data_IF_431268919639
#
_entry.id   IF_431268919639
#
_cell.length_a   1.000
_cell.length_b   1.000
_cell.length_c   1.000
_cell.angle_alpha   90.00
_cell.angle_beta   90.00
_cell.angle_gamma   90.00
#
_symmetry.space_group_name_H-M   'P 1'
#
loop_
_entity.id
_entity.type
_entity.pdbx_description
1 polymer ?
#
# COMPACT_ATOMS: atom_id res chain seq x y z
N UNK A 1 9.98 -24.02 -8.15
CA UNK A 1 9.14 -24.36 -7.48
C UNK A 1 7.54 -23.89 -7.56
N UNK A 2 7.83 -22.50 -7.71
CA UNK A 2 6.02 -22.22 -7.16
C UNK A 2 5.35 -21.94 -8.56
N UNK A 3 6.16 -22.19 -10.23
CA UNK A 3 4.80 -22.30 -11.03
C UNK A 3 4.60 -24.06 -11.24
N UNK A 4 5.45 -24.72 -10.78
CA UNK A 4 4.93 -26.07 -10.92
C UNK A 4 3.78 -26.74 -9.84
N UNK A 5 4.20 -25.89 -8.77
CA UNK A 5 3.05 -25.96 -7.29
C UNK A 5 1.22 -25.94 -8.10
N UNK A 6 1.57 -23.74 -8.76
CA UNK A 6 -0.06 -23.66 -9.41
C UNK A 6 -0.01 -24.65 -10.38
N UNK A 7 0.50 -25.18 -10.96
CA UNK A 7 -0.39 -25.68 -12.03
C UNK A 7 -0.90 -27.35 -11.50
N UNK A 8 -0.46 -27.82 -10.24
CA UNK A 8 -1.17 -29.17 -9.75
C UNK A 8 -2.44 -28.55 -9.28
N UNK A 9 -2.47 -27.18 -8.68
CA UNK A 9 -3.90 -26.98 -8.50
C UNK A 9 -4.92 -26.78 -9.36
N UNK A 10 -4.37 -25.93 -9.85
CA UNK A 10 -5.13 -25.67 -11.63
C UNK A 10 -5.08 -26.65 -12.34
N UNK A 11 -6.03 -27.43 -12.34
CA UNK A 11 -6.68 -28.76 -13.16
C UNK A 11 -6.19 -28.74 -14.58
N UNK A 12 -5.42 -28.44 -14.47
CA UNK A 12 -4.42 -27.85 -16.44
C UNK A 12 -3.92 -29.54 -15.87
N UNK A 13 -4.21 -30.04 -17.61
CA UNK A 13 -3.28 -31.17 -18.26
C UNK A 13 -2.29 -30.73 -19.17
N UNK A 14 -1.28 -31.10 -19.08
CA UNK A 14 -0.37 -30.73 -20.23
C UNK A 14 -0.35 -31.17 -21.55
N UNK A 15 -1.54 -32.23 -21.79
CA UNK A 15 -2.10 -32.57 -23.11
C UNK A 15 -2.83 -31.40 -23.47
N UNK A 16 -3.53 -30.72 -22.52
CA UNK A 16 -4.26 -29.64 -23.01
C UNK A 16 -4.29 -28.36 -23.18
N UNK A 17 -2.94 -28.13 -22.95
CA UNK A 17 -2.43 -26.81 -23.27
C UNK A 17 -2.58 -25.71 -24.80
N UNK A 18 -2.31 -26.68 -25.93
CA UNK A 18 -2.77 -26.33 -26.75
C UNK A 18 -3.83 -25.42 -27.59
N UNK A 19 -4.45 -26.56 -26.57
CA UNK A 19 -6.26 -26.73 -27.40
C UNK A 19 -6.22 -24.94 -26.45
N UNK A 20 -6.16 -24.66 -25.02
CA UNK A 20 -6.44 -23.70 -24.41
C UNK A 20 -6.01 -22.39 -25.14
N UNK A 21 -4.65 -22.67 -25.53
CA UNK A 21 -4.04 -21.19 -26.39
C UNK A 21 -4.97 -21.05 -27.67
N UNK A 22 -5.36 -21.88 -28.22
CA UNK A 22 -6.07 -21.52 -29.65
C UNK A 22 -6.93 -20.97 -28.91
N UNK A 23 -7.88 -21.14 -27.95
CA UNK A 23 -9.52 -21.18 -27.75
C UNK A 23 -9.16 -19.33 -27.24
N UNK A 24 -8.16 -19.17 -25.98
CA UNK A 24 -8.09 -17.99 -25.53
C UNK A 24 -7.31 -16.83 -26.69
N UNK A 25 -6.97 -17.47 -27.85
CA UNK A 25 -6.68 -16.30 -29.22
C UNK A 25 -8.05 -16.30 -29.59
N UNK A 26 -8.74 -16.87 -30.08
CA UNK A 26 -9.99 -16.38 -30.90
C UNK A 26 -10.53 -15.82 -30.06
N UNK A 27 -10.95 -15.83 -28.52
CA UNK A 27 -11.36 -15.00 -28.01
C UNK A 27 -11.21 -13.46 -27.73
N UNK A 28 -10.25 -13.08 -27.65
CA UNK A 28 -8.86 -12.33 -27.47
C UNK A 28 -9.46 -11.66 -29.17
N UNK A 29 -9.39 -12.51 -30.18
CA UNK A 29 -9.74 -11.62 -31.63
C UNK A 29 -10.94 -11.11 -31.80
N UNK A 30 -12.29 -11.86 -31.14
CA UNK A 30 -13.10 -11.54 -31.12
C UNK A 30 -13.38 -10.19 -30.34
N UNK A 31 -13.44 -9.80 -28.78
CA UNK A 31 -13.75 -8.68 -28.12
C UNK A 31 -12.23 -8.83 -27.71
N UNK A 32 -11.60 -7.51 -28.97
CA UNK A 32 -10.06 -6.48 -28.59
C UNK A 32 -10.31 -5.73 -27.30
N UNK A 33 -10.89 -5.50 -26.59
CA UNK A 33 -11.73 -4.75 -25.55
C UNK A 33 -10.72 -5.18 -24.13
N UNK A 34 -10.19 -3.80 -23.83
CA UNK A 34 -9.41 -3.48 -22.87
C UNK A 34 -10.43 -3.51 -21.54
N UNK A 35 -11.00 -4.33 -20.58
CA UNK A 35 -12.12 -3.94 -19.65
C UNK A 35 -11.07 -3.43 -18.31
N UNK A 36 -11.06 -2.12 -18.40
CA UNK A 36 -10.93 -1.52 -17.27
C UNK A 36 -11.14 -1.62 -15.93
N UNK A 37 -10.83 -1.86 -14.58
CA UNK A 37 -11.52 -2.23 -13.44
C UNK A 37 -12.05 -0.76 -13.39
N UNK A 38 -13.23 -1.04 -13.49
CA UNK A 38 -14.34 -0.46 -12.53
C UNK A 38 -14.37 -0.25 -11.11
N UNK A 39 -12.93 -0.80 -10.64
CA UNK A 39 -13.08 -0.02 -9.25
C UNK A 39 -13.22 0.93 -8.53
N UNK A 40 -14.05 1.30 -8.22
CA UNK A 40 -14.22 2.69 -7.70
C UNK A 40 -13.24 3.28 -7.02
N UNK A 41 -12.73 4.52 -7.20
CA UNK A 41 -11.63 5.36 -6.77
C UNK A 41 -11.86 5.45 -5.25
N UNK A 42 -10.66 5.03 -4.49
CA UNK A 42 -10.72 5.15 -2.83
C UNK A 42 -11.70 5.91 -2.17
N UNK A 43 -12.13 6.23 -2.09
CA UNK A 43 -13.02 7.05 -1.50
C UNK A 43 -12.81 8.25 -0.56
N UNK A 44 -11.38 7.67 0.32
CA UNK A 44 -11.04 8.50 1.38
C UNK A 44 -9.11 7.60 1.30
N UNK A 45 -8.69 8.55 0.79
CA UNK A 45 -7.04 8.23 0.82
C UNK A 45 -6.63 8.14 2.60
N UNK A 46 -6.82 7.01 3.12
CA UNK A 46 -6.35 6.61 4.72
C UNK A 46 -4.70 7.46 4.70
N UNK A 47 -4.80 8.55 5.29
CA UNK A 47 -3.15 8.80 5.73
C UNK A 47 -3.16 7.83 7.07
N UNK A 48 -1.89 7.32 6.95
CA UNK A 48 -1.47 6.42 8.03
C UNK A 48 -0.08 7.06 8.49
N UNK A 49 0.45 8.56 8.16
CA UNK A 49 1.38 9.28 8.44
C UNK A 49 0.99 10.29 9.68
N UNK A 50 1.41 10.76 10.29
CA UNK A 50 1.14 11.97 11.08
C UNK A 50 1.18 13.15 10.42
N UNK A 51 0.07 14.50 10.77
CA UNK A 51 0.81 15.29 9.79
C UNK A 51 1.76 16.22 10.41
N UNK A 52 2.60 16.68 9.48
CA UNK A 52 3.85 17.71 10.15
C UNK A 52 3.43 18.87 10.84
N UNK A 53 4.20 18.93 12.13
CA UNK A 53 3.61 19.74 13.13
C UNK A 53 3.51 21.19 12.57
N UNK A 54 2.86 22.05 12.82
CA UNK A 54 3.77 23.74 11.94
C UNK A 54 4.25 24.38 12.93
N UNK A 55 4.86 25.44 12.56
CA UNK A 55 5.63 26.33 13.56
C UNK A 55 5.62 26.67 14.35
N UNK A 56 4.29 27.22 14.52
CA UNK A 56 3.59 27.56 16.01
C UNK A 56 3.81 26.40 17.13
N UNK A 57 3.00 25.40 16.65
CA UNK A 57 3.16 24.02 18.05
C UNK A 57 4.80 23.52 18.09
N UNK A 58 5.76 23.82 16.93
CA UNK A 58 7.15 23.42 17.11
C UNK A 58 7.56 24.63 17.62
N UNK A 59 7.44 25.54 18.16
CA UNK A 59 7.65 26.92 18.65
C UNK A 59 7.08 26.46 20.51
N UNK A 60 6.16 26.29 20.58
CA UNK A 60 5.29 25.84 21.45
C UNK A 60 6.02 24.91 22.44
N UNK A 61 6.40 24.10 21.51
CA UNK A 61 7.05 22.33 22.46
C UNK A 61 8.04 22.91 22.72
N UNK A 62 9.30 23.89 21.54
CA UNK A 62 10.22 23.74 22.41
C UNK A 62 10.16 24.94 23.75
N UNK A 63 9.43 25.81 23.97
CA UNK A 63 9.23 26.82 25.08
C UNK A 63 8.81 25.72 25.97
N UNK A 64 7.75 24.45 26.03
CA UNK A 64 7.37 23.83 26.99
C UNK A 64 8.81 22.97 27.46
N UNK A 65 10.02 22.49 26.76
CA UNK A 65 11.20 22.02 26.95
C UNK A 65 12.20 22.66 27.76
N UNK A 66 12.13 23.99 27.54
CA UNK A 66 12.85 24.98 27.92
C UNK A 66 12.56 25.63 29.23
N UNK A 67 11.05 25.43 29.74
CA UNK A 67 10.67 25.64 30.62
C UNK A 67 11.01 24.50 31.33
N UNK A 68 10.72 23.12 31.46
CA UNK A 68 11.10 21.72 32.02
C UNK A 68 12.34 21.74 31.93
N UNK A 69 13.38 22.29 31.71
CA UNK A 69 14.51 22.11 31.97
C UNK A 69 15.05 23.56 32.80
N UNK A 70 14.18 24.72 32.48
CA UNK A 70 15.37 25.50 33.36
C UNK A 70 14.39 24.94 35.11
N UNK A 71 13.64 24.72 35.01
CA UNK A 71 12.78 24.19 36.25
C UNK A 71 13.64 22.84 36.82
N UNK A 72 13.84 21.71 36.50
CA UNK A 72 14.59 20.71 36.42
C UNK A 72 16.20 21.64 36.81
N UNK A 73 16.70 22.31 36.11
CA UNK A 73 18.17 22.93 37.08
C UNK A 73 18.01 23.82 38.04
N UNK A 74 16.86 24.53 38.42
CA UNK A 74 16.83 24.80 39.82
C UNK A 74 16.34 24.22 40.93
N UNK A 75 15.91 23.34 40.57
CA UNK A 75 15.86 22.59 41.64
C UNK A 75 16.89 21.30 41.93
N UNK A 76 17.98 21.59 41.33
CA UNK A 76 19.35 20.73 41.59
C UNK A 76 19.85 21.22 42.29
N UNK A 77 20.05 22.86 42.53
CA UNK A 77 20.84 23.68 43.10
C UNK A 77 20.98 24.20 44.98
N UNK A 78 19.83 23.16 45.43
CA UNK A 78 19.46 22.89 46.72
C UNK A 78 20.08 21.64 47.34
#
# INVERSE_FOLDING_TARGET
MILSTKFCCTRIEPDNMEELYKKVHAATRADPTTKKSAKQLSKEHKRNDLRKLTYEERRAKLVERLKALNSAATDVEE
#
